data_IF_703548531698
#
_entry.id   IF_703548531698
#
_cell.length_a   1.000
_cell.length_b   1.000
_cell.length_c   1.000
_cell.angle_alpha   90.00
_cell.angle_beta   90.00
_cell.angle_gamma   90.00
#
_symmetry.space_group_name_H-M   'P 1'
#
loop_
_entity.id
_entity.type
_entity.pdbx_description
1 polymer ?
#
# COMPACT_ATOMS: atom_id res chain seq x y z
N UNK A 1 7.48 -24.89 -16.46
CA UNK A 1 7.00 -23.90 -17.08
C UNK A 1 6.82 -22.38 -16.58
N UNK A 2 5.18 -22.24 -16.04
CA UNK A 2 4.63 -21.00 -15.88
C UNK A 2 4.94 -20.52 -13.95
N UNK A 3 5.63 -21.67 -13.46
CA UNK A 3 5.99 -21.44 -12.25
C UNK A 3 7.21 -20.67 -11.89
N UNK A 4 8.53 -20.93 -12.83
CA UNK A 4 9.36 -20.27 -12.91
C UNK A 4 9.23 -18.81 -13.45
N UNK A 5 8.18 -18.29 -14.14
CA UNK A 5 7.88 -17.49 -14.49
C UNK A 5 7.15 -16.17 -13.44
N UNK A 6 6.33 -16.71 -13.00
CA UNK A 6 5.33 -16.59 -11.59
C UNK A 6 6.48 -16.38 -10.25
N UNK A 7 7.76 -17.49 -10.16
CA UNK A 7 8.85 -16.67 -9.37
C UNK A 7 9.53 -15.34 -9.19
N UNK A 8 9.55 -15.63 -10.86
CA UNK A 8 10.42 -14.75 -11.43
C UNK A 8 9.92 -13.33 -11.39
N UNK A 9 8.67 -13.16 -11.65
CA UNK A 9 8.06 -12.15 -11.95
C UNK A 9 7.60 -11.29 -9.97
N UNK A 10 7.59 -12.55 -8.82
CA UNK A 10 7.38 -11.49 -8.03
C UNK A 10 8.88 -11.82 -7.18
N UNK A 11 9.71 -12.05 -7.61
CA UNK A 11 11.02 -11.90 -7.22
C UNK A 11 11.80 -9.72 -7.82
N UNK A 12 10.84 -10.00 -9.22
CA UNK A 12 11.04 -8.67 -10.06
C UNK A 12 10.21 -7.62 -8.54
N UNK A 13 8.97 -7.97 -9.00
CA UNK A 13 7.74 -7.01 -7.85
C UNK A 13 8.79 -6.76 -6.26
N UNK A 14 8.82 -7.99 -5.22
CA UNK A 14 9.75 -7.64 -4.26
C UNK A 14 10.85 -6.47 -4.63
N UNK A 15 11.92 -6.95 -5.57
CA UNK A 15 13.07 -6.40 -5.25
C UNK A 15 12.84 -4.61 -5.99
N UNK A 16 11.35 -4.14 -6.67
CA UNK A 16 11.09 -2.92 -6.77
C UNK A 16 10.56 -2.69 -5.99
N UNK A 17 10.20 -3.08 -4.71
CA UNK A 17 9.15 -2.08 -3.81
C UNK A 17 10.27 -2.10 -2.69
N UNK A 18 11.23 -3.50 -2.51
CA UNK A 18 12.62 -2.50 -1.65
C UNK A 18 13.04 -1.62 -1.74
N UNK A 19 13.41 -1.35 -3.71
CA UNK A 19 13.91 -0.18 -4.39
C UNK A 19 13.34 1.14 -3.86
N UNK A 20 11.94 1.21 -4.24
CA UNK A 20 11.37 1.98 -3.97
C UNK A 20 10.96 2.74 -2.64
N UNK A 21 10.79 1.56 -1.45
CA UNK A 21 11.22 1.93 -0.30
C UNK A 21 12.74 2.51 0.33
N UNK A 22 13.78 2.12 -0.44
CA UNK A 22 15.27 2.29 -0.08
C UNK A 22 15.41 3.84 -0.78
N UNK A 23 15.07 4.41 -1.80
CA UNK A 23 14.72 5.47 -2.19
C UNK A 23 13.71 6.02 -1.35
N UNK A 24 12.82 5.96 -0.90
CA UNK A 24 11.57 6.65 0.15
C UNK A 24 12.64 7.34 1.29
N UNK A 25 13.14 5.96 1.36
CA UNK A 25 14.07 6.46 3.19
C UNK A 25 15.28 7.39 3.00
N UNK A 26 15.70 7.23 1.57
CA UNK A 26 17.05 7.70 1.72
C UNK A 26 16.53 9.28 1.50
N UNK A 27 15.47 9.78 0.72
CA UNK A 27 14.80 10.90 0.36
C UNK A 27 14.48 12.26 1.69
N UNK A 28 14.15 13.11 1.45
CA UNK A 28 14.09 14.10 2.70
C UNK A 28 12.25 13.70 3.12
N UNK A 29 11.65 12.62 2.64
CA UNK A 29 9.92 12.57 2.83
C UNK A 29 9.92 12.27 4.57
N UNK A 30 8.61 12.12 4.88
CA UNK A 30 8.36 12.26 6.33
C UNK A 30 8.17 11.32 6.64
N UNK A 31 8.61 10.71 8.18
CA UNK A 31 8.61 9.56 8.68
C UNK A 31 7.32 8.64 8.62
N UNK A 32 6.26 9.14 8.77
CA UNK A 32 4.85 8.38 8.92
C UNK A 32 4.35 8.34 7.28
N UNK A 33 5.19 8.91 6.33
CA UNK A 33 5.20 8.03 4.78
C UNK A 33 6.11 6.92 4.18
N UNK A 34 7.24 7.40 5.00
CA UNK A 34 8.56 6.13 5.15
C UNK A 34 7.98 4.72 5.65
N UNK A 35 7.05 4.88 6.79
CA UNK A 35 6.27 4.25 7.38
C UNK A 35 5.41 3.33 6.95
N UNK A 36 4.38 3.98 6.84
CA UNK A 36 3.16 3.64 5.54
C UNK A 36 3.87 2.81 4.26
N UNK A 37 4.74 3.38 3.31
CA UNK A 37 5.79 2.88 2.72
C UNK A 37 6.19 1.78 2.84
N UNK A 38 7.10 1.24 3.73
CA UNK A 38 7.23 0.31 4.27
C UNK A 38 6.70 -0.72 4.61
N UNK A 39 5.21 -0.80 5.33
CA UNK A 39 3.99 -2.05 5.77
C UNK A 39 3.37 -2.13 4.73
N UNK A 40 2.95 -1.25 3.41
CA UNK A 40 2.37 -1.45 2.08
C UNK A 40 3.18 -2.29 1.45
N UNK A 41 4.70 -1.89 1.03
CA UNK A 41 5.87 -2.31 0.54
C UNK A 41 6.21 -4.08 1.23
N UNK A 42 5.93 -4.15 2.61
CA UNK A 42 5.98 -5.65 3.35
C UNK A 42 4.97 -6.45 3.11
N UNK A 43 3.31 -5.92 2.39
CA UNK A 43 2.47 -7.10 2.32
C UNK A 43 3.04 -7.47 0.66
N UNK A 44 3.48 -6.42 -0.15
CA UNK A 44 3.64 -6.36 -2.22
C UNK A 44 4.86 -7.73 -1.62
N UNK A 45 5.93 -7.49 -0.78
CA UNK A 45 6.80 -9.08 -1.15
C UNK A 45 6.03 -10.11 -0.69
N UNK A 46 4.97 -10.56 0.29
CA UNK A 46 4.46 -11.83 0.26
C UNK A 46 3.93 -12.37 -1.18
N UNK A 47 4.03 -13.02 -1.76
CA UNK A 47 3.90 -13.91 -2.52
C UNK A 47 2.58 -14.19 -2.50
N UNK A 48 2.09 -14.39 -1.29
CA UNK A 48 0.23 -15.18 -1.38
C UNK A 48 -0.09 -14.27 0.33
N UNK A 49 -1.27 -13.23 -0.76
CA UNK A 49 -1.87 -12.25 -0.27
C UNK A 49 -3.15 -12.57 0.12
N UNK A 50 -3.61 -13.70 1.49
CA UNK A 50 -5.07 -14.05 1.91
C UNK A 50 -5.73 -13.00 2.49
N UNK A 51 -6.77 -13.19 2.24
CA UNK A 51 -8.12 -11.96 2.93
C UNK A 51 -7.77 -11.65 4.78
N UNK A 52 -6.99 -13.01 5.70
CA UNK A 52 -6.49 -12.02 6.80
C UNK A 52 -5.14 -10.85 6.67
N UNK A 53 -4.54 -11.18 5.26
CA UNK A 53 -3.36 -10.24 5.25
C UNK A 53 -3.92 -8.65 4.70
N UNK A 54 -5.35 -8.69 4.20
CA UNK A 54 -5.84 -7.26 4.38
C UNK A 54 -5.65 -6.63 5.34
N UNK A 55 -5.62 -7.01 6.68
CA UNK A 55 -6.16 -6.14 8.00
C UNK A 55 -5.05 -5.26 8.05
N UNK A 56 -3.65 -6.14 7.46
CA UNK A 56 -2.38 -5.77 7.58
C UNK A 56 -2.68 -4.46 6.82
N UNK A 57 -3.09 -4.14 5.92
CA UNK A 57 -3.29 -2.42 5.02
C UNK A 57 -4.17 -1.42 6.37
N UNK A 58 -4.93 -2.03 6.97
CA UNK A 58 -4.87 -1.08 8.30
C UNK A 58 -3.56 -0.09 8.73
N UNK A 59 -2.36 -0.64 8.78
CA UNK A 59 -1.33 -0.16 9.41
C UNK A 59 -0.87 1.20 8.58
N UNK A 60 -0.72 1.26 7.35
CA UNK A 60 -0.44 2.12 5.98
C UNK A 60 -1.55 3.27 6.11
N UNK A 61 -2.61 3.04 6.03
CA UNK A 61 -3.91 3.82 6.11
C UNK A 61 -3.98 4.14 7.83
N UNK A 62 -3.18 3.66 8.61
CA UNK A 62 -3.48 4.51 10.03
C UNK A 62 -2.36 5.83 10.12
N UNK A 63 -1.23 5.47 9.04
CA UNK A 63 0.02 6.26 9.33
C UNK A 63 -0.32 7.34 8.22
N UNK A 64 -1.20 7.22 7.08
CA UNK A 64 -1.68 8.04 6.03
C UNK A 64 -2.86 8.77 7.29
N UNK A 65 -3.60 8.51 7.92
CA UNK A 65 -4.65 9.66 9.08
C UNK A 65 -3.94 10.05 9.65
N UNK A 66 -2.93 9.67 10.41
CA UNK A 66 -1.84 10.48 11.72
C UNK A 66 -1.41 11.33 10.73
N UNK A 67 -0.88 11.47 8.98
CA UNK A 67 -0.31 12.50 8.83
C UNK A 67 -1.00 13.15 7.96
N UNK A 68 -2.28 13.06 7.79
CA UNK A 68 -3.44 14.01 7.60
C UNK A 68 -4.11 14.83 8.27
N UNK A 69 -4.29 14.18 10.13
CA UNK A 69 -4.37 15.12 10.94
C UNK A 69 -3.44 16.03 11.71
N UNK A 70 -1.83 15.58 11.04
CA UNK A 70 -0.87 16.56 11.70
C UNK A 70 -0.87 17.98 10.45
N UNK A 71 -1.46 17.70 9.34
CA UNK A 71 -0.67 18.68 7.78
C UNK A 71 -2.03 19.37 7.15
N UNK A 72 -3.47 18.15 7.53
CA UNK A 72 -4.70 18.91 7.04
C UNK A 72 -4.72 17.35 6.14
N UNK A 73 -6.42 17.33 5.90
CA UNK A 73 -6.63 16.16 4.88
C UNK A 73 -6.79 16.74 3.30
N UNK A 74 -6.11 16.23 2.44
CA UNK A 74 -6.51 16.39 1.42
C UNK A 74 -7.55 16.15 0.64
N UNK A 75 -8.64 16.68 0.06
CA UNK A 75 -9.63 15.98 -0.21
C UNK A 75 -10.03 14.89 -0.81
N UNK A 76 -9.56 14.73 -1.48
CA UNK A 76 -8.96 13.29 -2.49
C UNK A 76 -8.72 11.85 -1.31
N UNK A 77 -7.97 12.37 -0.19
CA UNK A 77 -7.27 11.39 1.05
C UNK A 77 -8.33 10.93 1.81
N UNK A 78 -9.43 11.36 1.80
CA UNK A 78 -10.45 10.53 2.55
C UNK A 78 -11.17 9.73 1.78
N UNK A 79 -11.56 10.40 0.78
CA UNK A 79 -12.16 9.65 -0.23
C UNK A 79 -11.20 8.31 -0.93
N UNK A 80 -9.85 8.04 -1.01
CA UNK A 80 -9.38 7.04 -1.08
C UNK A 80 -8.64 6.08 0.34
N UNK A 81 -8.87 6.79 1.30
CA UNK A 81 -8.81 5.70 2.32
C UNK A 81 -9.84 5.11 2.57
N UNK A 82 -11.09 6.10 2.61
CA UNK A 82 -12.97 5.46 2.55
C UNK A 82 -12.72 4.43 1.43
N UNK A 83 -12.23 4.38 0.20
CA UNK A 83 -12.49 3.44 -0.90
C UNK A 83 -11.71 2.23 -0.45
N UNK A 84 -10.37 2.25 -0.05
CA UNK A 84 -9.59 1.00 0.37
C UNK A 84 -10.61 0.22 1.65
N UNK A 85 -11.01 0.96 2.84
CA UNK A 85 -11.70 0.69 3.89
C UNK A 85 -13.02 -0.57 3.36
N UNK A 86 -13.85 0.25 2.01
CA UNK A 86 -15.04 -0.12 1.35
C UNK A 86 -14.27 -1.60 0.68
N UNK A 87 -12.99 -1.19 0.04
CA UNK A 87 -12.76 -2.75 -0.56
C UNK A 87 -12.31 -4.12 0.10
N UNK A 88 -11.73 -3.73 1.26
CA UNK A 88 -11.70 -4.53 2.14
C UNK A 88 -12.83 -5.36 2.90
N UNK A 89 -13.91 -4.05 2.71
CA UNK A 89 -15.02 -4.73 3.76
C UNK A 89 -16.21 -5.50 2.63
N UNK A 90 -15.85 -5.18 1.16
CA UNK A 90 -16.99 -6.02 0.27
C UNK A 90 -15.81 -7.18 -0.43
N UNK A 91 -14.81 -7.35 0.20
CA UNK A 91 -13.69 -8.78 -0.19
C UNK A 91 -15.00 -10.14 0.41
N UNK A 92 -15.57 -10.19 1.46
CA UNK A 92 -16.32 -11.30 1.22
C UNK A 92 -17.18 -11.34 0.90
N UNK A 93 -17.85 -10.77 0.20
CA UNK A 93 -18.64 -10.63 -0.97
C UNK A 93 -18.56 -10.65 -2.50
N UNK A 94 -17.39 -10.08 -2.96
CA UNK A 94 -17.30 -10.25 -3.81
C UNK A 94 -15.86 -11.19 -4.34
N UNK A 95 -15.94 -11.96 -5.94
CA UNK A 95 -15.04 -12.75 -6.37
C UNK A 95 -13.97 -12.17 -7.04
N UNK A 96 -14.47 -10.94 -7.26
CA UNK A 96 -12.78 -10.17 -8.01
C UNK A 96 -11.79 -9.90 -6.62
N UNK A 97 -10.25 -9.91 -7.42
CA UNK A 97 -9.61 -9.32 -6.70
C UNK A 97 -9.52 -7.77 -5.69
N UNK A 98 -10.59 -7.86 -5.01
CA UNK A 98 -10.61 -6.24 -4.61
C UNK A 98 -9.13 -5.96 -3.57
N UNK A 99 -9.11 -6.75 -2.74
CA UNK A 99 -7.30 -7.09 -2.21
C UNK A 99 -6.83 -5.95 -2.88
N UNK A 100 -6.22 -7.00 -3.87
CA UNK A 100 -5.40 -6.04 -4.87
C UNK A 100 -5.68 -4.91 -5.31
N UNK A 101 -7.33 -4.25 -5.51
CA UNK A 101 -7.31 -3.01 -5.95
C UNK A 101 -6.56 -1.77 -4.69
N UNK A 102 -7.45 -2.78 -3.10
CA UNK A 102 -7.12 -1.82 -1.81
C UNK A 102 -5.93 -1.20 -1.70
N UNK A 103 -5.30 -2.54 -1.92
CA UNK A 103 -2.99 -2.32 -2.08
C UNK A 103 -2.99 -0.91 -2.84
N UNK A 104 -3.39 -1.00 -4.61
CA UNK A 104 -2.78 0.12 -5.53
C UNK A 104 -3.33 1.38 -5.21
N UNK A 105 -4.66 1.50 -4.05
CA UNK A 105 -5.43 2.52 -4.25
C UNK A 105 -4.44 2.98 -2.42
N UNK A 106 -4.10 2.70 -1.38
CA UNK A 106 -3.27 2.81 -1.11
C UNK A 106 -1.79 3.39 -1.06
N UNK A 107 -1.25 2.53 -2.11
CA UNK A 107 0.13 2.46 -2.80
C UNK A 107 -0.08 3.88 -3.38
N UNK A 108 -1.46 4.13 -4.46
CA UNK A 108 -1.15 5.87 -4.75
C UNK A 108 -1.71 6.95 -4.12
N UNK A 109 -1.85 6.72 -2.59
CA UNK A 109 -2.06 7.66 -1.70
C UNK A 109 -0.67 7.95 -1.54
N UNK A 110 0.03 6.81 -0.85
CA UNK A 110 1.56 6.55 -0.45
C UNK A 110 2.07 7.78 -1.28
N UNK A 111 2.39 7.16 -2.54
CA UNK A 111 3.07 7.37 -3.49
C UNK A 111 2.99 9.02 -4.28
N UNK A 112 1.51 9.97 -3.86
CA UNK A 112 1.26 11.11 -4.24
C UNK A 112 1.37 12.23 -3.36
N UNK A 113 1.70 11.71 -1.84
CA UNK A 113 2.32 11.86 -0.62
C UNK A 113 3.81 12.08 -0.59
N UNK A 114 4.07 11.37 -0.74
CA UNK A 114 5.85 11.42 -1.35
C UNK A 114 6.40 12.36 -2.57
N UNK A 115 5.45 12.41 -3.55
CA UNK A 115 5.66 13.22 -4.44
C UNK A 115 5.23 14.70 -4.60
N UNK A 116 4.37 15.11 -3.61
CA UNK A 116 3.86 16.29 -3.84
C UNK A 116 3.80 16.37 -1.61
N UNK A 117 4.88 16.38 -1.25
CA UNK A 117 5.09 16.78 0.16
C UNK A 117 4.69 18.01 0.82
#
# INVERSE_FOLDING_TARGET
GGETWAWTLQGIVAATVALAVALLWRSNARHEVKAAALALGAMLATPYLYTYDLVVLTVPLAFLIALGRREGFRSHEMAGICAACVLILIFPFVTAPVGFAAILVGGALIARRALAP
#
